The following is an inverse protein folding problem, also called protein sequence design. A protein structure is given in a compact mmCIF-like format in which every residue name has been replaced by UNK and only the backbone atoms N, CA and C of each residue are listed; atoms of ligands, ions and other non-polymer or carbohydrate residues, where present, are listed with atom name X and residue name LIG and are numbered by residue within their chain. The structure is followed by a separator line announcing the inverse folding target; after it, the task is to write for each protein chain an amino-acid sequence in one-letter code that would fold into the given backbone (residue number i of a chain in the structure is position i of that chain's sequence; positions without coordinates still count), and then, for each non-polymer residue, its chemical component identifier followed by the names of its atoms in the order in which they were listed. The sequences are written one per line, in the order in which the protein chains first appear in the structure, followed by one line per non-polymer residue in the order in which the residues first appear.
data_IF_325179467820
#
_entry.id   IF_325179467820
#
_cell.length_a   1.000
_cell.length_b   1.000
_cell.length_c   1.000
_cell.angle_alpha   90.00
_cell.angle_beta   90.00
_cell.angle_gamma   90.00
#
_symmetry.space_group_name_H-M   'P 1'
#
loop_
_entity.id
_entity.type
_entity.pdbx_description
1 polymer ?
#
# COMPACT_ATOMS: atom_id res chain seq x y z
N UNK A 1 -14.17 -11.94 3.62
CA UNK A 1 -13.31 -11.57 4.80
C UNK A 1 -13.45 -10.65 5.94
N UNK A 2 -13.28 -9.49 5.29
CA UNK A 2 -13.78 -7.91 6.02
C UNK A 2 -15.25 -8.03 6.77
N UNK A 3 -15.97 -8.66 5.43
CA UNK A 3 -17.48 -8.85 5.59
C UNK A 3 -18.04 -9.99 6.82
N UNK A 4 -17.23 -11.72 6.30
CA UNK A 4 -17.87 -12.62 6.84
C UNK A 4 -17.18 -12.77 7.96
N UNK A 5 -15.44 -12.68 8.11
CA UNK A 5 -14.74 -12.93 8.98
C UNK A 5 -13.87 -12.09 9.66
N UNK A 6 -14.28 -10.66 9.99
CA UNK A 6 -13.43 -9.91 10.04
C UNK A 6 -12.13 -10.25 11.67
N UNK A 7 -12.70 -11.17 12.08
CA UNK A 7 -11.45 -11.67 13.09
C UNK A 7 -10.51 -12.24 13.10
N UNK A 8 -10.25 -13.13 11.97
CA UNK A 8 -9.09 -13.82 11.51
C UNK A 8 -8.52 -12.85 10.62
N UNK A 9 -8.77 -11.69 10.17
CA UNK A 9 -7.71 -10.89 9.75
C UNK A 9 -6.96 -10.01 11.09
N UNK A 10 -7.90 -9.68 12.38
CA UNK A 10 -7.46 -9.57 13.57
C UNK A 10 -6.27 -10.24 14.26
N UNK A 11 -6.85 -11.53 14.08
CA UNK A 11 -5.98 -12.93 14.44
C UNK A 11 -4.66 -12.58 14.01
N UNK A 12 -4.63 -12.62 12.82
CA UNK A 12 -3.08 -12.92 11.41
C UNK A 12 -2.43 -12.02 11.95
N UNK A 13 -2.71 -10.45 12.15
CA UNK A 13 -1.98 -9.15 12.69
C UNK A 13 -1.28 -9.49 13.40
N UNK A 14 -2.25 -10.06 14.83
CA UNK A 14 -1.86 -10.53 16.45
C UNK A 14 -0.66 -11.64 16.61
N UNK A 15 -0.61 -12.64 15.50
CA UNK A 15 0.41 -13.42 15.03
C UNK A 15 1.69 -12.76 14.47
N UNK A 16 1.30 -12.01 13.20
CA UNK A 16 2.42 -11.44 13.05
C UNK A 16 3.37 -10.52 14.22
N UNK A 17 2.46 -9.45 14.82
CA UNK A 17 3.19 -9.31 15.72
C UNK A 17 3.72 -9.57 16.82
N UNK A 18 3.42 -10.73 17.59
CA UNK A 18 3.88 -11.99 18.30
C UNK A 18 5.05 -12.69 17.45
N UNK A 19 5.06 -12.40 16.59
CA UNK A 19 6.44 -12.93 15.54
C UNK A 19 7.47 -12.17 15.52
N UNK A 20 7.38 -10.97 16.10
CA UNK A 20 8.32 -9.85 15.70
C UNK A 20 8.10 -8.49 14.73
N UNK A 21 7.26 -8.47 14.04
CA UNK A 21 6.93 -7.68 13.29
C UNK A 21 6.90 -6.14 14.50
N UNK A 22 7.06 -5.16 13.41
CA UNK A 22 6.92 -3.90 14.05
C UNK A 22 5.84 -2.77 13.32
N UNK A 23 5.50 -3.83 12.08
CA UNK A 23 4.79 -2.87 11.38
C UNK A 23 3.57 -4.24 10.20
N UNK A 24 2.05 -3.74 10.54
CA UNK A 24 1.05 -4.08 10.25
C UNK A 24 0.83 -3.60 8.68
N UNK A 25 0.82 -4.10 7.84
CA UNK A 25 0.16 -3.71 6.55
C UNK A 25 -1.50 -4.13 6.09
N UNK A 26 -2.18 -3.11 6.03
CA UNK A 26 -3.79 -3.58 6.21
C UNK A 26 -4.15 -4.20 5.10
N UNK A 27 -5.70 -5.21 5.33
CA UNK A 27 -6.13 -6.57 3.94
C UNK A 27 -7.00 -4.89 3.34
N UNK A 28 -6.11 -4.19 2.61
CA UNK A 28 -6.71 -2.74 1.41
C UNK A 28 -6.18 -2.99 0.58
N UNK A 29 -5.24 -3.87 -0.30
CA UNK A 29 -4.40 -4.09 -1.19
C UNK A 29 -5.23 -4.05 -2.41
N UNK A 30 -5.71 -4.87 -2.42
CA UNK A 30 -7.32 -4.65 -3.55
C UNK A 30 -8.67 -3.91 -3.27
N UNK A 31 -8.88 -3.46 -1.89
CA UNK A 31 -10.44 -2.87 -1.28
C UNK A 31 -10.15 -1.35 -2.45
N UNK A 32 -11.08 -1.41 -3.35
CA UNK A 32 -11.52 0.12 -3.25
C UNK A 32 -13.23 -0.18 -3.79
N UNK A 33 -13.30 1.11 -4.13
CA UNK A 33 -14.68 1.37 -4.70
C UNK A 33 -14.86 0.64 -6.00
N UNK A 34 -13.50 0.85 -6.93
CA UNK A 34 -13.86 0.34 -7.89
C UNK A 34 -14.06 -1.23 -8.19
N UNK A 35 -13.46 -2.10 -7.24
CA UNK A 35 -13.21 -3.16 -7.20
C UNK A 35 -14.63 -3.39 -6.42
N UNK A 36 -14.86 -2.97 -5.25
CA UNK A 36 -16.24 -3.53 -4.51
C UNK A 36 -17.22 -3.20 -5.20
N UNK A 37 -17.81 -2.52 -5.98
CA UNK A 37 -18.89 -2.09 -6.82
C UNK A 37 -19.13 -3.69 -7.75
N UNK A 38 -18.38 -4.04 -7.94
CA UNK A 38 -18.50 -5.43 -8.79
C UNK A 38 -19.31 -6.50 -7.89
N UNK A 39 -19.20 -6.28 -6.37
CA UNK A 39 -20.07 -6.62 -5.27
C UNK A 39 -21.30 -6.26 -4.75
N UNK A 40 -21.91 -5.18 -5.87
CA UNK A 40 -22.87 -4.29 -5.61
C UNK A 40 -22.72 -3.14 -3.85
N UNK A 41 -21.36 -3.16 -3.93
CA UNK A 41 -21.06 -1.72 -2.63
C UNK A 41 -20.90 -0.59 -3.51
N UNK A 42 -21.40 0.50 -2.83
CA UNK A 42 -21.23 1.61 -3.00
C UNK A 42 -19.94 2.35 -2.57
N UNK A 43 -19.72 3.38 -2.94
CA UNK A 43 -18.00 3.96 -2.55
C UNK A 43 -18.21 4.19 -1.06
N UNK A 44 -18.95 4.67 0.13
CA UNK A 44 -19.35 4.86 0.89
C UNK A 44 -18.96 3.27 1.96
N UNK A 45 -20.14 2.68 1.80
CA UNK A 45 -19.73 0.95 2.14
C UNK A 45 -18.65 0.63 1.83
N UNK A 46 -17.40 0.90 0.47
CA UNK A 46 -16.75 0.83 0.11
C UNK A 46 -15.27 1.51 1.24
N UNK A 47 -15.74 2.41 1.34
CA UNK A 47 -14.64 3.42 2.21
C UNK A 47 -15.03 2.69 3.90
N UNK A 48 -16.26 2.52 4.27
CA UNK A 48 -15.75 1.80 5.60
C UNK A 48 -15.58 0.45 5.97
N UNK A 49 -15.48 -0.61 4.36
CA UNK A 49 -14.54 -1.96 4.89
C UNK A 49 -12.96 -1.20 4.65
N UNK A 50 -13.16 -0.38 4.03
CA UNK A 50 -10.92 0.07 3.92
C UNK A 50 -11.08 0.95 5.41
N UNK A 51 -11.51 1.34 5.71
CA UNK A 51 -11.45 1.71 7.35
C UNK A 51 -11.52 0.24 8.17
N UNK A 52 -12.18 -0.36 8.32
CA UNK A 52 -12.39 -1.50 9.00
C UNK A 52 -11.02 -2.32 8.92
N UNK A 53 -10.19 -2.46 7.82
CA UNK A 53 -8.75 -3.07 7.62
C UNK A 53 -8.01 -2.27 8.50
N UNK A 54 -8.29 -0.97 8.55
CA UNK A 54 -7.14 -0.55 9.66
C UNK A 54 -7.38 -0.72 11.21
N UNK A 55 -9.14 -0.60 11.41
CA UNK A 55 -9.55 -0.81 12.51
C UNK A 55 -8.86 -2.77 13.32
N UNK A 56 -8.88 -3.58 12.06
CA UNK A 56 -8.28 -4.78 13.04
C UNK A 56 -6.96 -4.54 13.24
N UNK A 57 -6.28 -4.08 11.98
CA UNK A 57 -4.86 -3.95 12.41
C UNK A 57 -4.22 -3.35 13.89
N UNK A 58 -4.86 -2.58 14.00
CA UNK A 58 -4.84 -0.92 15.39
C UNK A 58 -5.55 -2.07 16.54
N UNK A 59 -6.46 -2.98 16.70
CA UNK A 59 -7.20 -3.93 17.63
C UNK A 59 -6.36 -4.75 17.90
N UNK A 60 -5.28 -5.44 17.23
CA UNK A 60 -4.54 -6.54 16.96
C UNK A 60 -3.13 -5.96 17.52
N UNK A 61 -2.53 -4.37 17.55
CA UNK A 61 -1.69 -3.61 17.63
C UNK A 61 -1.77 -3.22 19.61
N UNK A 62 -2.91 -3.40 19.41
CA UNK A 62 -3.51 -2.74 21.29
C UNK A 62 -3.40 -4.17 21.74
N UNK A 63 -4.19 -5.32 21.62
CA UNK A 63 -4.26 -6.52 22.09
C UNK A 63 -2.53 -7.42 22.32
N UNK A 64 -1.61 -7.10 21.32
CA UNK A 64 -0.75 -7.48 21.83
C UNK A 64 0.18 -6.26 22.63
N UNK A 65 -0.01 -5.16 22.44
CA UNK A 65 1.01 -4.69 23.64
C UNK A 65 0.25 -4.42 24.85
N UNK A 66 -0.75 -5.16 25.03
CA UNK A 66 -1.71 -5.64 26.18
C UNK A 66 -1.02 -6.77 26.92
N UNK A 67 -0.71 -8.13 25.65
CA UNK A 67 0.48 -9.10 26.47
C UNK A 67 2.09 -8.26 26.60
N UNK A 68 2.58 -7.69 25.93
CA UNK A 68 3.70 -6.95 25.74
C UNK A 68 4.04 -5.97 26.00
N UNK A 69 3.49 -5.24 27.01
CA UNK A 69 3.84 -3.47 27.09
C UNK A 69 5.06 -2.98 26.75
N UNK A 70 6.39 -3.56 26.61
CA UNK A 70 7.47 -3.61 26.23
C UNK A 70 8.00 -3.61 24.68
N UNK A 71 7.00 -3.76 24.11
CA UNK A 71 7.54 -4.63 22.85
C UNK A 71 7.46 -3.37 21.72
N UNK A 72 7.53 -2.19 22.41
CA UNK A 72 7.59 -0.58 21.56
C UNK A 72 6.82 -0.06 20.89
N UNK A 73 7.75 0.82 20.05
CA UNK A 73 6.67 1.04 18.69
C UNK A 73 6.11 0.08 17.62
N UNK A 74 5.23 0.34 17.48
CA UNK A 74 4.22 -0.24 16.58
C UNK A 74 3.36 0.39 15.65
N UNK A 75 3.72 0.19 14.21
CA UNK A 75 2.90 0.69 13.67
C UNK A 75 1.77 -0.19 12.52
N UNK A 76 0.90 0.91 12.41
CA UNK A 76 -0.18 0.00 11.15
C UNK A 76 0.25 0.88 9.60
N UNK A 77 0.43 -0.06 8.72
CA UNK A 77 0.69 0.62 7.51
C UNK A 77 -0.62 0.37 6.58
N UNK A 78 -1.35 1.55 6.25
CA UNK A 78 -2.44 1.40 4.84
C UNK A 78 -2.28 0.93 4.04
N UNK A 79 -2.20 -0.21 3.36
CA UNK A 79 -2.09 -1.14 2.01
C UNK A 79 -2.39 -0.37 0.91
N UNK A 80 -2.07 0.09 0.06
CA UNK A 80 -2.42 0.69 -1.11
C UNK A 80 -1.68 0.01 -2.36
N UNK A 81 -2.61 -0.51 -3.10
CA UNK A 81 -2.08 -1.40 -4.28
C UNK A 81 -2.10 -0.91 -5.58
N UNK A 82 -1.70 -0.93 -6.52
CA UNK A 82 -1.74 -0.28 -8.30
C UNK A 82 -3.04 -0.98 -8.42
N UNK A 83 -3.16 0.22 -10.14
CA UNK A 83 -4.25 0.02 -10.49
C UNK A 83 -4.51 -1.22 -11.09
N UNK A 84 -3.27 -1.80 -11.79
CA UNK A 84 -2.57 -3.12 -11.89
C UNK A 84 -3.78 -4.43 -11.31
N UNK A 85 -3.50 -4.56 -9.89
CA UNK A 85 -4.57 -5.26 -9.15
C UNK A 85 -5.82 -5.30 -9.15
N UNK A 86 -6.56 -3.80 -9.46
CA UNK A 86 -7.81 -3.83 -9.48
C UNK A 86 -8.20 -4.78 -11.29
N UNK A 87 -7.10 -4.05 -11.93
CA UNK A 87 -7.26 -5.23 -13.58
C UNK A 87 -7.42 -7.01 -13.42
N UNK A 88 -7.10 -7.35 -12.26
CA UNK A 88 -7.24 -8.37 -12.10
C UNK A 88 -6.24 -9.84 -12.87
N UNK A 89 -5.45 -8.94 -13.97
CA UNK A 89 -4.75 -9.77 -15.09
C UNK A 89 -3.47 -9.58 -14.70
N UNK A 90 -3.05 -9.52 -13.83
CA UNK A 90 -1.08 -9.87 -13.34
C UNK A 90 -0.66 -8.49 -13.66
N UNK A 91 -1.25 -7.26 -14.15
CA UNK A 91 -0.83 -5.79 -14.58
C UNK A 91 0.25 -5.63 -13.40
N UNK A 92 -0.37 -5.77 -12.15
CA UNK A 92 0.69 -5.40 -11.23
C UNK A 92 2.31 -5.57 -11.12
N UNK A 93 2.46 -6.62 -12.06
CA UNK A 93 3.92 -6.86 -12.75
C UNK A 93 4.26 -6.55 -14.24
N UNK A 94 3.19 -6.02 -14.84
CA UNK A 94 3.77 -5.54 -16.38
C UNK A 94 3.44 -4.02 -16.21
N UNK A 95 2.63 -3.00 -15.70
CA UNK A 95 2.63 -1.85 -15.81
C UNK A 95 1.97 -1.31 -17.08
N UNK A 96 1.64 -2.22 -18.27
CA UNK A 96 1.24 -2.09 -18.98
C UNK A 96 -0.45 -1.48 -19.29
N UNK A 97 -0.43 -0.56 -18.58
CA UNK A 97 -1.84 0.55 -18.86
C UNK A 97 -1.67 1.91 -18.26
N UNK A 98 -2.74 2.36 -19.31
CA UNK A 98 -2.63 3.73 -19.74
C UNK A 98 -3.75 4.43 -18.80
N UNK A 99 -3.29 4.96 -17.93
CA UNK A 99 -4.93 6.20 -17.33
C UNK A 99 -4.01 7.80 -17.49
N UNK A 100 -5.01 8.63 -17.35
CA UNK A 100 -4.66 10.63 -17.27
C UNK A 100 -4.29 10.11 -15.71
N UNK A 101 -3.31 11.06 -15.62
CA UNK A 101 -3.26 11.48 -13.34
C UNK A 101 -4.40 11.23 -12.48
N UNK A 102 -5.88 12.10 -13.75
CA UNK A 102 -6.74 12.91 -12.55
C UNK A 102 -7.65 10.87 -12.55
N UNK A 103 -7.49 10.20 -13.38
CA UNK A 103 -8.15 9.15 -13.86
C UNK A 103 -7.18 8.20 -12.25
N UNK A 104 -5.91 8.46 -12.11
CA UNK A 104 -5.03 7.70 -11.29
C UNK A 104 -5.34 8.14 -9.83
N UNK A 105 -5.50 9.34 -9.91
CA UNK A 105 -5.75 10.23 -8.51
C UNK A 105 -7.51 9.84 -8.07
N UNK A 106 -8.41 9.93 -9.16
CA UNK A 106 -9.58 9.58 -8.51
C UNK A 106 -9.55 8.06 -8.37
N UNK A 107 -8.93 7.00 -8.98
CA UNK A 107 -9.10 5.55 -8.48
C UNK A 107 -8.46 5.61 -7.07
N UNK A 108 -7.49 5.81 -6.63
CA UNK A 108 -6.85 6.00 -5.35
C UNK A 108 -7.41 7.17 -4.23
N UNK A 109 -7.78 8.19 -4.68
CA UNK A 109 -8.06 8.89 -3.77
C UNK A 109 -9.32 8.63 -2.36
N UNK A 110 -10.83 7.56 -2.77
CA UNK A 110 -11.45 7.07 -1.59
C UNK A 110 -10.37 6.54 -0.56
N UNK A 111 -9.77 5.27 -1.24
CA UNK A 111 -8.80 4.37 -0.27
C UNK A 111 -7.93 5.34 0.51
N UNK A 112 -7.39 6.18 -0.17
CA UNK A 112 -6.12 6.86 0.48
C UNK A 112 -7.09 7.35 2.02
N UNK A 113 -7.97 8.07 1.48
CA UNK A 113 -8.76 9.39 2.46
C UNK A 113 -9.44 8.37 3.51
N UNK A 114 -10.17 6.61 3.32
CA UNK A 114 -10.36 6.60 4.19
C UNK A 114 -9.32 5.60 4.82
N UNK A 115 -8.53 4.91 4.98
CA UNK A 115 -6.90 4.86 5.16
C UNK A 115 -6.80 5.38 6.47
N UNK A 116 -6.32 6.90 5.79
CA UNK A 116 -6.02 7.85 6.87
C UNK A 116 -7.08 8.21 7.98
N UNK A 117 -8.16 8.62 7.50
CA UNK A 117 -9.43 8.87 8.65
C UNK A 117 -9.58 7.78 9.22
N UNK A 118 -9.00 6.21 9.22
CA UNK A 118 -9.48 5.40 10.00
C UNK A 118 -7.81 5.24 11.16
N UNK A 119 -7.19 6.20 10.92
CA UNK A 119 -5.95 6.39 11.50
C UNK A 119 -4.74 5.26 11.10
N UNK A 120 -4.76 5.22 10.31
CA UNK A 120 -3.22 4.61 9.58
C UNK A 120 -2.06 4.98 9.98
N UNK A 121 -0.71 4.45 10.62
CA UNK A 121 -0.14 5.89 10.88
C UNK A 121 0.95 6.41 9.47
N UNK A 122 0.95 5.44 8.48
CA UNK A 122 1.21 5.54 7.35
C UNK A 122 0.81 5.05 5.96
N UNK A 123 1.21 5.31 4.74
CA UNK A 123 0.64 4.20 3.36
C UNK A 123 1.85 3.53 3.04
N UNK A 124 1.59 1.99 2.85
CA UNK A 124 1.65 1.34 1.64
C UNK A 124 1.60 1.14 0.08
N UNK A 125 2.30 2.21 -0.39
CA UNK A 125 2.11 2.14 -1.59
C UNK A 125 2.71 1.06 -2.44
N UNK A 126 2.30 0.06 -2.52
CA UNK A 126 3.39 -0.93 -2.58
C UNK A 126 2.69 -2.30 -3.99
N UNK A 127 3.87 -2.52 -4.48
CA UNK A 127 3.50 -3.48 -5.90
C UNK A 127 3.66 -2.66 -6.82
N UNK A 128 4.05 -1.32 -6.97
CA UNK A 128 3.69 -0.39 -7.72
C UNK A 128 4.49 -0.27 -8.92
N UNK A 129 3.90 -1.42 -10.40
CA UNK A 129 5.01 -1.66 -11.37
C UNK A 129 4.61 0.23 -12.74
N UNK A 130 4.25 1.02 -12.62
CA UNK A 130 3.95 1.99 -13.67
C UNK A 130 4.33 3.37 -12.92
N UNK A 131 5.19 3.98 -13.75
CA UNK A 131 5.55 5.21 -13.06
C UNK A 131 4.39 5.95 -13.39
N UNK A 132 3.85 6.66 -14.00
CA UNK A 132 2.80 7.94 -14.24
C UNK A 132 2.01 7.36 -13.02
N UNK A 133 1.64 6.16 -12.64
CA UNK A 133 0.22 5.64 -11.55
C UNK A 133 1.13 6.65 -9.92
N UNK A 134 2.50 6.13 -9.71
CA UNK A 134 3.48 6.79 -9.41
C UNK A 134 3.23 7.94 -8.67
N UNK A 135 4.05 8.92 -10.08
CA UNK A 135 3.76 10.25 -9.86
C UNK A 135 2.10 10.70 -9.61
N UNK A 136 1.35 10.24 -9.87
CA UNK A 136 -0.17 10.53 -9.77
C UNK A 136 -0.15 10.65 -8.18
N UNK A 137 0.06 9.43 -7.98
CA UNK A 137 -0.05 9.26 -6.37
C UNK A 137 0.62 9.81 -5.37
N UNK A 138 1.90 10.07 -5.61
CA UNK A 138 3.32 11.21 -4.84
C UNK A 138 2.18 12.59 -5.19
N UNK A 139 1.78 12.78 -6.13
CA UNK A 139 1.11 13.93 -6.46
C UNK A 139 -0.45 14.26 -5.36
N UNK A 140 -1.15 13.16 -5.30
CA UNK A 140 -2.28 13.22 -4.94
C UNK A 140 -1.78 13.18 -2.81
N UNK A 141 -0.85 13.22 -2.74
CA UNK A 141 -0.25 13.09 -0.96
C UNK A 141 -0.76 14.04 -0.63
N UNK A 142 0.00 15.49 -1.40
CA UNK A 142 0.17 16.46 -1.06
C UNK A 142 -1.07 17.04 -0.70
N UNK A 143 -2.59 16.34 -0.89
CA UNK A 143 -3.35 16.98 -0.79
C UNK A 143 -3.88 16.39 1.19
N UNK A 144 -2.98 16.06 1.88
CA UNK A 144 -3.05 15.55 2.75
C UNK A 144 -1.65 15.71 3.98
N UNK A 145 -1.57 16.63 3.96
CA UNK A 145 -0.32 17.05 4.88
C UNK A 145 0.76 16.49 5.98
N UNK A 146 -0.45 15.64 6.24
CA UNK A 146 0.08 14.86 7.59
C UNK A 146 0.27 13.49 7.19
N UNK A 147 -0.20 12.56 5.85
CA UNK A 147 0.24 11.66 5.32
C UNK A 147 1.61 11.30 5.06
N UNK A 148 1.96 10.39 5.73
CA UNK A 148 3.48 9.49 4.85
C UNK A 148 3.20 8.12 4.21
N UNK A 149 4.40 8.21 3.03
CA UNK A 149 3.91 6.86 2.71
C UNK A 149 5.18 5.84 2.56
N UNK A 150 5.32 4.74 2.29
CA UNK A 150 6.71 4.39 1.71
C UNK A 150 6.29 3.83 0.19
N UNK A 151 6.93 3.85 -1.17
CA UNK A 151 6.69 3.71 -2.45
C UNK A 151 7.38 2.40 -2.80
N UNK A 152 7.02 1.54 -2.83
CA UNK A 152 7.45 -0.01 -2.66
C UNK A 152 7.29 -0.91 -4.33
N UNK A 153 7.44 -1.10 -4.90
CA UNK A 153 8.47 -1.26 -6.79
C UNK A 153 7.90 -2.50 -6.94
N UNK A 154 7.26 -3.22 -8.06
CA UNK A 154 7.77 -4.55 -8.81
C UNK A 154 8.58 -4.53 -10.17
N UNK A 155 9.39 -4.93 -10.90
CA UNK A 155 10.70 -4.75 -11.56
C UNK A 155 10.37 -5.62 -12.56
N UNK A 156 11.18 -4.96 -13.57
CA UNK A 156 11.76 -5.73 -15.03
C UNK A 156 12.94 -6.52 -14.83
N UNK A 157 13.63 -5.76 -13.92
CA UNK A 157 15.35 -6.21 -14.01
C UNK A 157 15.75 -5.03 -12.62
N UNK A 158 17.24 -5.65 -12.27
CA UNK A 158 17.33 -4.53 -10.89
C UNK A 158 18.09 -3.73 -11.39
N UNK A 159 17.09 -2.66 -11.93
CA UNK A 159 17.60 -1.37 -12.88
C UNK A 159 16.32 -0.63 -13.55
N UNK A 160 15.09 -1.54 -13.69
CA UNK A 160 13.87 -1.33 -14.18
C UNK A 160 13.13 -1.30 -13.38
N UNK A 161 11.73 -0.46 -13.64
CA UNK A 161 10.23 -0.44 -13.12
C UNK A 161 9.91 -1.97 -13.98
N UNK A 162 8.96 -2.41 -13.59
CA UNK A 162 8.04 -3.05 -14.72
C UNK A 162 7.42 -2.62 -15.95
N UNK A 163 7.20 -1.40 -15.88
CA UNK A 163 7.06 -0.35 -17.19
C UNK A 163 8.32 -0.20 -18.32
N UNK A 164 9.42 -0.19 -17.83
CA UNK A 164 10.58 -0.10 -18.20
C UNK A 164 11.01 0.81 -17.54
N UNK A 165 10.56 1.79 -17.16
CA UNK A 165 11.27 2.85 -16.56
C UNK A 165 12.70 3.09 -15.50
N UNK A 166 13.63 3.78 -15.95
CA UNK A 166 14.74 3.38 -15.31
C UNK A 166 14.69 3.84 -13.82
N UNK A 167 15.12 2.64 -12.75
CA UNK A 167 14.66 3.01 -11.57
C UNK A 167 15.53 4.26 -10.77
N UNK A 168 16.48 5.18 -10.90
CA UNK A 168 17.07 6.09 -11.11
C UNK A 168 16.02 7.37 -11.51
N UNK A 169 15.15 7.28 -12.58
CA UNK A 169 14.56 8.35 -12.76
C UNK A 169 13.14 8.22 -11.61
N UNK A 170 12.75 6.93 -11.16
CA UNK A 170 11.73 6.55 -10.25
C UNK A 170 12.40 7.50 -8.85
N UNK A 171 13.18 6.97 -8.50
CA UNK A 171 13.68 7.44 -7.13
C UNK A 171 14.17 9.45 -7.26
N UNK A 172 14.62 10.08 -8.27
CA UNK A 172 14.32 11.17 -8.61
C UNK A 172 13.46 11.87 -9.03
N UNK A 173 12.46 11.13 -9.15
CA UNK A 173 11.53 12.59 -8.88
C UNK A 173 10.51 12.25 -7.66
N UNK A 174 10.48 10.86 -7.08
CA UNK A 174 9.81 10.50 -5.62
C UNK A 174 10.46 11.31 -4.75
N UNK A 175 11.73 11.83 -4.86
CA UNK A 175 12.47 12.02 -4.16
C UNK A 175 12.27 13.79 -3.47
N UNK A 176 11.22 14.32 -4.64
CA UNK A 176 10.50 15.82 -4.22
C UNK A 176 9.87 15.66 -3.41
N UNK A 177 8.84 14.82 -2.60
CA UNK A 177 7.97 14.59 -1.89
C UNK A 177 8.53 14.15 -0.40
N UNK A 178 8.36 15.32 0.60
CA UNK A 178 9.24 15.10 1.52
C UNK A 178 8.06 14.17 2.33
N UNK A 179 6.81 13.42 1.98
CA UNK A 179 5.58 13.14 2.49
C UNK A 179 6.48 11.50 2.17
N UNK A 180 7.00 11.07 1.27
CA UNK A 180 7.52 9.80 0.69
C UNK A 180 9.11 9.51 1.72
N UNK A 181 8.63 8.70 2.72
CA UNK A 181 9.69 8.66 3.88
C UNK A 181 10.71 7.15 3.59
N UNK A 182 10.10 5.98 2.78
CA UNK A 182 10.78 5.23 2.46
C UNK A 182 10.89 4.90 1.03
N UNK A 183 11.66 4.44 -0.07
CA UNK A 183 11.28 3.63 -1.37
C UNK A 183 11.98 2.22 -0.59
N UNK A 184 11.75 0.99 -1.63
CA UNK A 184 11.80 0.02 -1.75
C UNK A 184 11.32 -1.17 -3.14
N UNK A 185 11.04 -3.23 -3.04
CA UNK A 185 10.58 -3.20 -3.41
C UNK A 185 10.05 -4.33 -2.85
N UNK A 186 9.22 -5.04 -3.50
CA UNK A 186 8.17 -6.35 -3.20
C UNK A 186 7.50 -6.84 -3.96
N UNK A 187 6.58 -8.16 -3.56
CA UNK A 187 6.18 -8.91 -4.80
C UNK A 187 7.23 -9.33 -5.78
N UNK A 188 8.93 -9.64 -5.26
CA UNK A 188 9.97 -10.05 -6.56
C UNK A 188 10.03 -11.58 -5.87
N UNK A 189 10.59 -12.60 -7.09
CA UNK A 189 11.63 -13.32 -6.92
C UNK A 189 12.62 -13.46 -5.69
N UNK A 190 12.97 -14.00 -4.62
CA UNK A 190 14.37 -13.45 -3.77
C UNK A 190 15.34 -13.33 -4.04
N UNK A 191 15.56 -14.31 -4.98
CA UNK A 191 17.00 -13.81 -6.12
C UNK A 191 17.24 -13.01 -6.88
N UNK A 192 16.37 -12.05 -7.03
CA UNK A 192 16.25 -10.73 -7.78
C UNK A 192 16.60 -9.34 -6.73
N UNK A 193 16.54 -9.66 -5.10
CA UNK A 193 16.02 -8.74 -4.38
C UNK A 193 17.68 -8.20 -4.23
N UNK A 194 18.77 -8.24 -3.52
CA UNK A 194 19.67 -7.71 -3.30
C UNK A 194 20.48 -6.43 -4.94
N UNK A 195 20.15 -7.68 -5.87
CA UNK A 195 20.79 -6.42 -6.88
C UNK A 195 20.26 -5.29 -7.04
N UNK A 196 18.72 -5.34 -7.12
CA UNK A 196 18.10 -3.89 -7.09
C UNK A 196 18.20 -3.36 -5.75
N UNK A 197 18.30 -3.75 -4.58
CA UNK A 197 18.40 -2.90 -3.26
C UNK A 197 19.83 -2.18 -3.53
N UNK A 198 21.20 -2.89 -4.10
CA UNK A 198 22.21 -2.68 -4.35
C UNK A 198 21.85 -1.40 -5.11
N UNK A 199 21.27 -1.04 -6.15
CA UNK A 199 21.26 -0.05 -7.17
C UNK A 199 20.41 0.94 -6.95
N UNK A 200 19.40 0.80 -5.61
CA UNK A 200 18.56 2.12 -4.81
C UNK A 200 19.39 2.92 -3.82
N UNK A 201 20.34 2.15 -3.08
CA UNK A 201 21.71 2.67 -2.22
C UNK A 201 22.37 3.94 -2.88
#
# INVERSE_FOLDING_TARGET
MLVDNPELIREVHLDYFRAGAQVAITASYQATPAGFAARGLDEAQSKALIGKSVELARKAREAYLAENPQAGALLVAGSVGPYGAFLADGSEYRGDYVRSREEFQAFHRPRVEALLDAGADLLACETMPNFAEMKALAELLTAYPRARAWFSFTLRDAQHLSDGTPLREVVGVLANYPQVVALGINCIALENTTAALAHLA
#
